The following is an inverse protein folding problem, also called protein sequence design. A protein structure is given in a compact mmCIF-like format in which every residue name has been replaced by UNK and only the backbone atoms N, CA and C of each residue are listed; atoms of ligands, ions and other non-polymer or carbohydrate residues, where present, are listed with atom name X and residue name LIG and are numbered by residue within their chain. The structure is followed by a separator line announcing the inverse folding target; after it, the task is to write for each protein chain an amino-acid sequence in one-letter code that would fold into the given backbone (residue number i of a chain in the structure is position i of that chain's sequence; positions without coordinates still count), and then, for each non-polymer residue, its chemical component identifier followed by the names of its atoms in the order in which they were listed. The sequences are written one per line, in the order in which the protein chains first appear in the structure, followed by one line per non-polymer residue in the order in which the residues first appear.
data_IF_312162340822
#
_entry.id   IF_312162340822
#
_cell.length_a   1.000
_cell.length_b   1.000
_cell.length_c   1.000
_cell.angle_alpha   90.00
_cell.angle_beta   90.00
_cell.angle_gamma   90.00
#
_symmetry.space_group_name_H-M   'P 1'
#
loop_
_entity.id
_entity.type
_entity.pdbx_description
1 polymer ?
#
# COMPACT_ATOMS: atom_id res chain seq x y z
N UNK A 1 8.69 -45.56 -11.18
CA UNK A 1 9.10 -45.22 -9.68
C UNK A 1 9.80 -44.28 -9.68
N UNK A 2 11.30 -44.25 -9.87
CA UNK A 2 12.33 -43.16 -9.01
C UNK A 2 12.30 -42.02 -10.24
N UNK A 3 11.70 -42.07 -11.50
CA UNK A 3 11.66 -40.71 -12.24
C UNK A 3 10.41 -40.00 -11.69
N UNK A 4 9.08 -40.68 -11.41
CA UNK A 4 7.92 -40.02 -10.60
C UNK A 4 8.13 -39.51 -9.09
N UNK A 5 9.44 -40.18 -8.14
CA UNK A 5 9.63 -39.68 -7.72
C UNK A 5 10.13 -38.19 -7.53
N UNK A 6 11.46 -38.18 -8.33
CA UNK A 6 11.76 -36.88 -8.74
C UNK A 6 11.00 -36.19 -9.15
N UNK A 7 10.15 -35.61 -10.24
CA UNK A 7 8.96 -35.02 -10.52
C UNK A 7 7.96 -34.35 -9.15
N UNK A 8 7.81 -35.56 -8.44
CA UNK A 8 7.00 -35.17 -7.33
C UNK A 8 7.73 -34.13 -6.00
N UNK A 9 9.15 -34.54 -6.07
CA UNK A 9 9.83 -33.11 -5.42
C UNK A 9 9.80 -32.08 -5.91
N UNK A 10 10.38 -32.19 -6.96
CA UNK A 10 10.40 -31.32 -8.15
C UNK A 10 8.97 -29.82 -7.89
N UNK A 11 8.11 -31.00 -7.90
CA UNK A 11 6.91 -29.95 -7.75
C UNK A 11 6.22 -29.33 -6.66
N UNK A 12 6.80 -30.11 -5.29
CA UNK A 12 6.67 -30.15 -3.81
C UNK A 12 7.22 -28.70 -3.78
N UNK A 13 9.03 -28.87 -4.01
CA UNK A 13 9.92 -27.50 -3.89
C UNK A 13 9.02 -26.38 -4.44
N UNK A 14 8.51 -26.64 -5.89
CA UNK A 14 7.75 -25.36 -6.69
C UNK A 14 6.32 -24.94 -6.14
N UNK A 15 5.74 -25.73 -5.63
CA UNK A 15 4.58 -25.55 -4.08
C UNK A 15 4.46 -24.51 -3.50
N UNK A 16 6.01 -24.42 -3.09
CA UNK A 16 6.40 -23.74 -1.41
C UNK A 16 5.49 -23.17 -0.88
N UNK A 17 6.03 -22.19 0.46
CA UNK A 17 4.79 -22.11 1.47
C UNK A 17 3.36 -21.26 1.97
N UNK A 18 2.79 -22.09 2.37
CA UNK A 18 1.59 -21.59 2.24
C UNK A 18 1.06 -19.86 3.09
N UNK A 19 2.11 -19.92 4.30
CA UNK A 19 2.39 -18.64 4.99
C UNK A 19 2.86 -17.50 4.07
N UNK A 20 4.29 -17.92 4.25
CA UNK A 20 5.22 -16.82 3.80
C UNK A 20 5.92 -17.00 2.03
N UNK A 21 5.78 -15.55 1.60
CA UNK A 21 6.03 -14.91 0.08
C UNK A 21 7.53 -15.32 -0.34
N UNK A 22 7.31 -15.41 -1.56
CA UNK A 22 8.95 -15.22 -1.87
C UNK A 22 9.47 -13.72 -2.03
N UNK A 23 10.08 -13.28 -1.55
CA UNK A 23 11.04 -12.15 -1.06
C UNK A 23 10.94 -11.19 -2.48
N UNK A 24 9.84 -10.57 -2.36
CA UNK A 24 10.10 -9.38 -4.23
C UNK A 24 10.33 -8.12 -3.21
N UNK A 25 10.65 -7.29 -4.40
CA UNK A 25 11.63 -6.19 -3.85
C UNK A 25 10.11 -5.30 -3.30
N UNK A 26 8.78 -5.37 -3.26
CA UNK A 26 7.65 -4.91 -2.87
C UNK A 26 7.40 -5.69 -1.34
N UNK A 27 7.58 -6.82 -1.16
CA UNK A 27 7.07 -7.43 0.07
C UNK A 27 8.53 -7.60 0.64
N UNK A 28 9.67 -7.30 0.22
CA UNK A 28 10.46 -6.69 1.21
C UNK A 28 10.62 -5.09 1.70
N UNK A 29 9.81 -4.09 1.26
CA UNK A 29 9.70 -3.01 1.11
C UNK A 29 8.57 -2.71 2.24
N UNK A 30 7.29 -3.68 2.69
CA UNK A 30 6.59 -3.71 3.50
C UNK A 30 7.19 -4.70 5.23
N UNK A 31 8.03 -5.18 5.24
CA UNK A 31 8.47 -5.59 6.27
C UNK A 31 9.07 -4.44 7.58
N UNK A 32 8.53 -4.81 8.95
CA UNK A 32 8.69 -3.81 9.74
C UNK A 32 9.82 -3.68 10.41
N UNK A 33 10.90 -4.34 9.79
CA UNK A 33 12.34 -3.22 9.62
C UNK A 33 12.88 -2.99 8.54
N UNK A 34 12.20 -2.72 7.27
CA UNK A 34 12.93 -2.23 5.98
C UNK A 34 13.09 -0.43 6.01
N UNK A 35 14.45 -0.85 5.42
CA UNK A 35 14.60 0.94 4.92
C UNK A 35 13.80 1.65 4.42
N UNK A 36 13.48 3.06 5.54
CA UNK A 36 12.18 3.44 5.30
C UNK A 36 12.59 4.72 3.89
N UNK A 37 13.81 4.49 3.42
CA UNK A 37 14.17 6.15 2.77
C UNK A 37 13.32 6.10 1.44
N UNK A 38 13.10 4.98 0.54
CA UNK A 38 12.38 5.25 -0.26
C UNK A 38 10.97 5.00 -0.16
N UNK A 39 10.35 5.11 0.86
CA UNK A 39 8.81 5.51 1.29
C UNK A 39 8.51 6.85 1.49
N UNK A 40 9.90 7.59 2.55
CA UNK A 40 9.81 8.90 3.09
C UNK A 40 9.37 9.85 2.23
N UNK A 41 9.65 10.03 1.00
CA UNK A 41 9.12 10.53 0.07
C UNK A 41 7.83 10.80 -0.50
N UNK A 42 7.05 9.76 -0.38
CA UNK A 42 5.73 9.70 -0.72
C UNK A 42 4.70 9.60 0.15
N UNK A 43 5.42 9.31 1.63
CA UNK A 43 4.22 9.34 2.64
C UNK A 43 4.67 9.50 3.95
N UNK A 44 3.85 10.47 4.72
CA UNK A 44 4.33 10.70 6.29
C UNK A 44 3.38 10.12 7.17
N UNK A 45 3.75 10.02 8.16
CA UNK A 45 2.90 9.61 10.16
C UNK A 45 1.28 10.41 9.45
N UNK A 46 0.61 9.56 10.17
CA UNK A 46 -0.88 10.59 10.15
C UNK A 46 -1.85 10.69 8.93
N UNK A 47 -1.18 9.88 7.97
CA UNK A 47 -1.93 10.46 6.40
C UNK A 47 -1.28 11.24 6.05
N UNK A 48 -0.95 11.67 6.00
CA UNK A 48 -0.54 13.85 5.67
C UNK A 48 0.39 13.03 4.41
N UNK A 49 0.15 14.61 2.92
CA UNK A 49 1.67 13.81 1.95
C UNK A 49 2.47 15.10 2.59
N UNK A 50 3.64 14.94 2.06
CA UNK A 50 4.62 16.27 2.01
C UNK A 50 3.98 17.29 1.00
N UNK A 51 2.93 16.97 0.28
CA UNK A 51 2.30 18.36 -0.28
C UNK A 51 1.68 18.92 0.39
N UNK A 52 0.75 18.52 1.29
CA UNK A 52 -0.08 18.99 1.96
C UNK A 52 0.82 19.80 3.22
N UNK A 53 1.36 19.01 3.72
CA UNK A 53 2.52 19.55 4.65
C UNK A 53 2.79 20.81 4.48
N UNK A 54 3.42 20.98 3.43
CA UNK A 54 4.30 22.50 2.85
C UNK A 54 3.19 23.50 2.67
N UNK A 55 2.14 23.24 1.87
CA UNK A 55 1.49 24.13 1.72
C UNK A 55 0.28 24.59 2.94
N UNK A 56 0.06 24.12 3.86
CA UNK A 56 0.18 24.36 4.94
C UNK A 56 0.82 24.95 6.14
N UNK A 57 2.25 24.88 5.98
CA UNK A 57 3.01 25.35 6.33
C UNK A 57 3.45 27.23 5.71
N UNK A 58 3.23 27.10 4.44
CA UNK A 58 3.53 28.22 3.70
C UNK A 58 2.09 29.57 4.02
N UNK A 59 0.72 28.66 4.09
CA UNK A 59 -0.78 29.46 4.86
C UNK A 59 -0.15 29.93 6.13
N UNK A 60 0.46 28.95 6.86
CA UNK A 60 0.58 29.15 8.68
C UNK A 60 1.64 30.59 8.17
N UNK A 61 2.77 30.35 7.47
CA UNK A 61 3.57 31.37 7.41
C UNK A 61 3.41 32.77 6.87
N UNK A 62 2.29 32.62 5.99
CA UNK A 62 1.53 34.23 5.74
C UNK A 62 0.83 34.32 6.40
N UNK A 63 -0.31 33.88 7.89
CA UNK A 63 -0.94 34.18 8.12
C UNK A 63 -0.27 34.87 9.71
N UNK A 64 0.72 34.16 9.70
CA UNK A 64 1.79 34.84 10.72
C UNK A 64 2.67 36.03 10.57
N UNK A 65 2.90 35.99 9.62
CA UNK A 65 3.37 37.43 9.29
C UNK A 65 3.37 38.64 9.69
N UNK A 66 4.67 39.66 9.67
CA UNK A 66 4.49 40.78 11.08
C UNK A 66 4.31 41.61 9.52
N UNK A 67 3.04 42.00 10.12
CA UNK A 67 2.71 43.62 8.93
C UNK A 67 3.52 45.07 9.66
N UNK A 68 3.67 45.83 8.44
CA UNK A 68 4.31 47.06 8.82
C UNK A 68 3.58 47.64 9.73
N UNK A 69 3.96 48.82 10.69
CA UNK A 69 3.15 49.68 11.39
C UNK A 69 2.59 50.89 10.57
N UNK A 70 1.31 50.74 10.64
CA UNK A 70 0.78 51.90 9.83
C UNK A 70 1.67 53.38 9.95
N UNK A 71 1.68 53.70 11.41
CA UNK A 71 2.17 55.21 11.72
C UNK A 71 3.52 55.34 11.76
N UNK A 72 3.99 55.96 10.51
CA UNK A 72 5.56 55.92 10.51
C UNK A 72 6.04 56.82 11.49
N UNK A 73 6.57 56.15 12.31
CA UNK A 73 7.65 55.97 13.74
C UNK A 73 8.79 56.02 13.30
N UNK A 74 9.94 56.80 13.61
CA UNK A 74 11.12 56.78 13.55
C UNK A 74 11.77 55.00 14.26
N UNK A 75 12.39 54.53 13.13
CA UNK A 75 12.87 53.11 14.06
C UNK A 75 11.74 51.92 13.24
N UNK A 76 10.60 52.76 13.02
CA UNK A 76 9.53 51.18 12.27
C UNK A 76 10.13 50.26 11.55
N UNK A 77 11.09 50.64 10.15
CA UNK A 77 11.56 49.81 9.29
C UNK A 77 12.88 48.62 10.23
N UNK A 78 13.45 49.23 11.33
CA UNK A 78 13.99 48.03 11.55
C UNK A 78 13.88 47.08 12.72
N UNK A 79 12.62 47.86 13.38
CA UNK A 79 11.69 47.13 14.00
C UNK A 79 10.95 45.70 13.72
N UNK A 80 10.70 46.30 12.39
CA UNK A 80 9.55 45.47 11.30
C UNK A 80 11.31 44.21 11.22
N UNK A 81 12.46 45.01 10.45
CA UNK A 81 13.20 43.98 9.95
C UNK A 81 13.60 42.55 11.21
N UNK A 82 13.57 43.00 12.63
CA UNK A 82 14.06 42.27 13.33
C UNK A 82 12.86 40.98 13.75
N UNK A 83 11.55 41.40 13.43
CA UNK A 83 10.38 40.76 14.10
C UNK A 83 10.29 39.78 12.86
N UNK A 84 10.42 40.25 11.10
CA UNK A 84 10.62 39.45 10.06
C UNK A 84 11.91 38.52 10.49
N UNK A 85 13.03 38.59 10.95
CA UNK A 85 14.29 37.71 11.04
C UNK A 85 13.65 36.78 12.44
N UNK A 86 13.36 37.08 13.61
CA UNK A 86 12.80 36.44 14.30
C UNK A 86 11.54 35.57 14.04
N UNK A 87 10.55 36.04 13.68
CA UNK A 87 9.76 35.07 12.76
C UNK A 87 9.61 34.41 11.97
N UNK A 88 10.64 34.30 11.16
CA UNK A 88 11.55 33.39 10.02
C UNK A 88 12.20 32.49 10.88
N UNK A 89 12.89 32.76 11.62
CA UNK A 89 13.68 31.85 12.63
C UNK A 89 13.03 30.13 13.56
N UNK A 90 11.64 31.31 14.06
CA UNK A 90 10.53 30.62 14.77
C UNK A 90 10.17 29.58 14.08
N UNK A 91 9.17 30.26 12.71
CA UNK A 91 8.94 29.09 11.59
C UNK A 91 9.38 28.23 11.45
N UNK A 92 11.04 28.35 10.84
CA UNK A 92 11.62 27.19 10.61
C UNK A 92 12.11 26.24 11.64
N UNK A 93 12.02 26.44 12.59
CA UNK A 93 12.67 25.57 13.86
C UNK A 93 10.46 24.73 13.76
N UNK A 94 9.82 25.86 14.42
CA UNK A 94 8.48 24.84 14.17
C UNK A 94 8.30 24.03 12.35
N UNK A 95 9.17 24.41 11.43
CA UNK A 95 8.66 23.46 10.38
C UNK A 95 9.66 22.04 10.59
N UNK A 96 10.50 22.21 11.19
CA UNK A 96 11.49 21.06 11.66
C UNK A 96 10.74 20.61 12.73
N UNK A 97 10.21 21.00 13.15
CA UNK A 97 9.74 19.74 14.33
C UNK A 97 8.57 19.23 14.09
N UNK A 98 7.93 20.24 12.94
CA UNK A 98 6.33 19.70 12.63
C UNK A 98 6.84 18.24 11.72
N UNK A 99 8.30 18.63 10.87
CA UNK A 99 8.48 17.17 9.83
C UNK A 99 9.02 16.31 10.01
N UNK A 100 9.80 16.56 11.59
CA UNK A 100 10.13 15.71 12.32
C UNK A 100 9.10 14.78 13.21
N UNK A 101 8.41 15.15 13.62
CA UNK A 101 6.50 14.82 14.42
C UNK A 101 6.09 13.85 13.16
N UNK A 102 5.61 14.11 11.61
CA UNK A 102 5.32 13.71 10.88
C UNK A 102 6.10 12.81 9.71
N UNK A 103 7.62 12.37 10.54
CA UNK A 103 8.29 11.72 9.66
C UNK A 103 7.98 9.96 10.38
N UNK A 104 7.76 8.95 8.78
CA UNK A 104 7.53 8.12 9.18
C UNK A 104 8.43 6.73 10.28
N UNK A 105 9.82 7.62 10.12
CA UNK A 105 11.06 6.81 10.76
C UNK A 105 10.72 6.21 12.43
N UNK A 106 10.05 7.71 13.26
CA UNK A 106 9.36 7.46 14.34
C UNK A 106 7.70 7.12 14.64
N UNK A 107 7.12 6.19 13.45
CA UNK A 107 5.88 5.67 13.80
C UNK A 107 5.68 4.71 14.17
N UNK A 108 4.45 4.61 15.40
CA UNK A 108 4.18 3.16 15.88
C UNK A 108 4.27 2.11 14.79
N UNK A 109 3.96 0.60 14.76
CA UNK A 109 3.82 -0.46 14.08
C UNK A 109 2.56 -0.65 13.29
N UNK A 110 1.68 0.68 14.18
CA UNK A 110 0.18 0.65 13.76
C UNK A 110 0.35 1.64 12.40
N UNK A 111 0.64 2.66 12.94
CA UNK A 111 0.86 3.57 11.36
C UNK A 111 1.72 3.06 10.70
N UNK A 112 2.69 2.52 10.78
CA UNK A 112 3.52 1.77 9.38
C UNK A 112 2.50 0.28 8.54
N UNK A 113 1.85 0.11 9.27
CA UNK A 113 0.91 -1.30 8.95
C UNK A 113 -0.21 -0.20 8.06
N UNK A 114 -0.65 0.86 8.40
CA UNK A 114 -1.66 1.81 7.65
C UNK A 114 -0.79 2.66 6.79
N UNK A 115 0.31 2.71 6.79
CA UNK A 115 0.89 3.07 5.34
C UNK A 115 0.91 2.38 4.22
N UNK A 116 1.32 0.80 4.39
CA UNK A 116 1.52 -0.25 4.01
C UNK A 116 0.30 -0.42 3.17
N UNK A 117 -0.90 -0.23 4.11
CA UNK A 117 -1.91 -0.68 3.46
C UNK A 117 -2.76 0.45 2.27
N UNK A 118 -2.37 1.66 2.96
CA UNK A 118 -2.58 2.51 1.28
C UNK A 118 -1.32 2.43 -0.04
N UNK A 119 -0.53 1.71 0.26
CA UNK A 119 0.58 1.44 -0.36
C UNK A 119 0.12 0.56 -1.21
N UNK A 120 -0.29 -0.79 -0.81
CA UNK A 120 -1.66 -1.24 -1.15
C UNK A 120 -2.65 -1.36 -1.74
N UNK A 121 -3.35 -0.37 -1.74
CA UNK A 121 -4.20 0.69 -2.77
C UNK A 121 -4.09 1.19 -3.65
N UNK A 122 -3.05 1.75 -3.91
CA UNK A 122 -2.47 2.70 -4.79
C UNK A 122 -1.83 1.85 -5.98
N UNK A 123 -0.72 0.60 -5.20
CA UNK A 123 -0.22 -0.12 -6.28
C UNK A 123 -1.03 -1.06 -7.13
N UNK A 124 -2.05 -1.90 -6.45
CA UNK A 124 -3.34 -2.65 -6.82
C UNK A 124 -4.56 -2.86 -7.26
N UNK A 125 -5.09 -1.18 -7.10
CA UNK A 125 -6.40 -0.87 -6.96
C UNK A 125 -6.13 -0.62 -8.41
N UNK A 126 -7.61 -1.22 -9.18
CA UNK A 126 -8.20 -0.79 -10.47
C UNK A 126 -8.22 0.59 -10.42
N UNK A 127 -8.55 1.65 -10.03
CA UNK A 127 -8.50 3.39 -10.40
C UNK A 127 -6.76 3.48 -11.47
N UNK A 128 -5.80 2.43 -10.85
CA UNK A 128 -4.42 2.47 -11.14
C UNK A 128 -4.25 1.73 -12.54
N UNK A 129 -5.00 0.50 -12.10
CA UNK A 129 -3.79 -0.74 -12.80
C UNK A 129 -4.80 -1.10 -14.11
N UNK A 130 -6.20 -0.81 -14.03
CA UNK A 130 -7.20 -0.88 -15.60
C UNK A 130 -6.66 -0.22 -16.77
N UNK A 131 -5.97 1.30 -16.43
CA UNK A 131 -5.18 1.56 -17.78
C UNK A 131 -3.70 1.52 -17.14
N UNK A 132 -2.74 0.59 -16.67
CA UNK A 132 -1.33 0.19 -16.90
C UNK A 132 -1.83 -1.07 -17.67
N UNK A 133 -2.31 -1.97 -17.11
CA UNK A 133 -2.45 -3.61 -17.26
C UNK A 133 -3.48 -3.69 -18.70
N UNK A 134 -3.28 -4.85 -19.85
CA UNK A 134 -3.57 -4.84 -20.86
C UNK A 134 -5.11 -5.58 -20.04
N UNK A 135 -5.94 -5.10 -20.75
CA UNK A 135 -7.42 -5.81 -20.68
C UNK A 135 -7.97 -7.25 -20.29
N UNK A 136 -8.32 -7.71 -19.82
CA UNK A 136 -8.58 -9.43 -19.44
C UNK A 136 -9.14 -9.89 -20.96
N UNK A 137 -8.58 -11.30 -21.21
CA UNK A 137 -9.14 -11.83 -21.99
C UNK A 137 -10.73 -12.34 -21.80
N UNK A 138 -11.90 -11.42 -22.58
CA UNK A 138 -13.09 -11.57 -22.39
C UNK A 138 -13.27 -13.21 -23.21
N UNK A 139 -14.03 -14.12 -22.55
CA UNK A 139 -14.62 -15.50 -23.12
C UNK A 139 -14.93 -15.19 -24.50
N UNK A 140 -14.49 -15.65 -25.84
CA UNK A 140 -15.76 -15.95 -26.96
C UNK A 140 -16.77 -16.39 -26.72
N UNK A 141 -17.47 -16.84 -25.77
CA UNK A 141 -18.78 -17.06 -25.12
C UNK A 141 -19.47 -15.44 -24.77
N UNK A 142 -19.11 -14.50 -24.42
CA UNK A 142 -19.57 -13.42 -24.34
C UNK A 142 -19.75 -12.44 -26.03
N UNK A 143 -18.96 -13.03 -26.51
CA UNK A 143 -18.60 -11.81 -28.29
C UNK A 143 -20.11 -12.48 -28.85
N UNK A 144 -20.87 -13.78 -28.81
CA UNK A 144 -21.28 -14.28 -29.42
C UNK A 144 -22.85 -13.50 -28.44
N UNK A 145 -22.89 -13.19 -27.35
CA UNK A 145 -24.26 -12.42 -27.24
C UNK A 145 -23.77 -10.83 -27.60
N UNK A 146 -22.95 -10.52 -27.59
CA UNK A 146 -22.79 -8.78 -27.68
C UNK A 146 -23.30 -8.24 -29.14
N UNK A 147 -23.49 -8.88 -30.25
CA UNK A 147 -24.26 -8.83 -31.28
C UNK A 147 -25.66 -7.88 -31.30
N UNK A 148 -25.69 -7.56 -30.42
CA UNK A 148 -27.21 -6.87 -30.25
C UNK A 148 -26.81 -5.98 -29.27
N UNK A 149 -26.60 -4.14 -30.22
CA UNK A 149 -26.40 -3.42 -30.11
C UNK A 149 -24.92 -2.85 -29.89
N UNK A 150 -24.30 -2.97 -30.82
CA UNK A 150 -22.69 -1.63 -30.63
C UNK A 150 -23.12 -0.29 -29.49
N UNK A 151 -24.19 -0.29 -29.08
CA UNK A 151 -24.15 0.98 -27.81
C UNK A 151 -23.26 0.34 -26.80
N UNK A 152 -21.78 0.18 -26.81
CA UNK A 152 -20.95 0.34 -25.40
C UNK A 152 -21.34 1.03 -24.30
N UNK A 153 -22.51 0.10 -23.52
CA UNK A 153 -22.87 0.98 -22.07
C UNK A 153 -21.44 1.64 -21.42
N UNK A 154 -21.58 2.61 -21.29
CA UNK A 154 -20.40 3.50 -20.97
C UNK A 154 -20.47 2.79 -19.19
N UNK A 155 -19.85 1.85 -18.71
CA UNK A 155 -19.39 2.02 -17.72
C UNK A 155 -19.45 3.13 -16.78
N UNK A 156 -20.06 3.46 -15.74
CA UNK A 156 -20.05 4.50 -15.42
C UNK A 156 -18.79 4.56 -14.25
N UNK A 157 -18.25 5.83 -14.43
CA UNK A 157 -16.44 5.87 -13.76
C UNK A 157 -16.73 5.86 -12.61
N UNK A 158 -15.72 5.08 -11.82
CA UNK A 158 -15.84 5.18 -10.68
C UNK A 158 -15.25 6.74 -9.74
N UNK A 159 -16.20 6.81 -9.01
CA UNK A 159 -16.26 7.55 -7.50
C UNK A 159 -15.28 8.44 -6.95
N UNK A 160 -14.66 7.32 -6.48
CA UNK A 160 -13.22 6.90 -6.04
C UNK A 160 -12.32 5.89 -6.20
N UNK A 161 -11.23 5.81 -4.87
CA UNK A 161 -10.12 4.90 -5.07
C UNK A 161 -11.00 3.49 -5.22
N UNK A 162 -10.56 2.49 -5.57
CA UNK A 162 -10.67 1.29 -5.32
C UNK A 162 -10.06 0.69 -4.32
N UNK A 163 -10.95 0.34 -2.78
CA UNK A 163 -9.95 -0.13 -1.48
C UNK A 163 -10.99 -1.56 -1.51
N UNK A 164 -12.08 -2.02 -2.79
CA UNK A 164 -12.46 -3.49 -2.27
C UNK A 164 -12.26 -4.11 -3.06
N UNK A 165 -11.37 -4.55 -3.84
CA UNK A 165 -10.82 -5.27 -5.05
C UNK A 165 -10.25 -6.43 -4.74
N UNK A 166 -10.58 -7.41 -5.22
CA UNK A 166 -9.59 -9.13 -4.84
C UNK A 166 -7.81 -8.56 -4.50
N UNK A 167 -7.76 -8.21 -5.46
CA UNK A 167 -6.11 -7.76 -5.70
C UNK A 167 -5.92 -6.97 -4.52
N UNK A 168 -6.51 -5.95 -4.23
CA UNK A 168 -6.09 -4.89 -2.67
C UNK A 168 -6.37 -5.91 -1.62
N UNK A 169 -7.26 -6.85 -1.82
CA UNK A 169 -7.67 -7.16 0.06
C UNK A 169 -6.87 -8.43 -0.20
N UNK A 170 -6.38 -8.84 -1.08
CA UNK A 170 -4.97 -10.30 -1.08
C UNK A 170 -3.45 -9.12 -0.74
N UNK A 171 -3.32 -8.15 -1.63
CA UNK A 171 -1.86 -7.80 -1.03
C UNK A 171 -1.88 -6.89 0.26
N UNK A 172 -3.46 -6.31 1.03
CA UNK A 172 -3.37 -6.06 2.62
C UNK A 172 -3.62 -6.82 3.65
N UNK A 173 -4.07 -8.39 2.78
CA UNK A 173 -4.10 -9.89 3.83
C UNK A 173 -2.29 -9.73 3.73
N UNK A 174 -1.91 -10.05 3.04
CA UNK A 174 -0.63 -10.38 3.02
C UNK A 174 0.10 -9.09 3.49
N UNK A 175 0.16 -8.50 3.44
CA UNK A 175 0.80 -7.41 4.73
C UNK A 175 0.80 -7.56 6.00
N UNK A 176 -0.39 -8.33 6.71
CA UNK A 176 -1.01 -8.10 7.69
C UNK A 176 -0.15 -9.28 8.26
N UNK A 177 -0.42 -10.90 7.38
CA UNK A 177 -0.08 -12.07 7.45
C UNK A 177 1.51 -12.19 7.85
N UNK A 178 2.41 -11.32 7.24
CA UNK A 178 3.55 -11.48 6.81
C UNK A 178 4.19 -10.51 8.57
N UNK A 179 3.40 -9.40 8.47
CA UNK A 179 3.38 -9.07 10.41
C UNK A 179 3.19 -9.79 11.46
N UNK A 180 1.99 -10.53 11.56
CA UNK A 180 1.68 -11.40 12.19
C UNK A 180 2.51 -12.81 12.59
N UNK A 181 2.84 -13.29 11.42
CA UNK A 181 3.56 -14.51 10.97
C UNK A 181 5.19 -14.18 11.91
N UNK A 182 5.42 -12.60 11.50
CA UNK A 182 6.89 -12.50 12.28
C UNK A 182 6.81 -12.55 13.85
N UNK A 183 5.77 -11.69 14.42
CA UNK A 183 5.56 -11.30 16.04
C UNK A 183 5.06 -13.25 16.60
N UNK A 184 4.72 -14.10 15.48
CA UNK A 184 4.39 -15.36 16.37
C UNK A 184 5.69 -16.13 16.14
N UNK A 185 6.64 -15.72 15.33
CA UNK A 185 8.04 -16.22 15.45
C UNK A 185 8.81 -16.00 17.14
N UNK A 186 8.34 -14.48 17.81
CA UNK A 186 8.82 -14.27 18.52
C UNK A 186 8.25 -15.11 19.57
N UNK A 187 6.79 -14.65 19.95
CA UNK A 187 5.90 -15.13 20.69
C UNK A 187 4.83 -16.60 20.61
N UNK A 188 4.68 -16.88 21.85
CA UNK A 188 4.07 -18.36 21.94
C UNK A 188 2.53 -18.08 21.88
N UNK A 189 1.98 -17.36 21.20
CA UNK A 189 0.55 -16.54 21.12
C UNK A 189 -0.52 -17.64 20.74
N UNK A 190 -1.36 -18.75 21.22
CA UNK A 190 -2.63 -19.66 20.46
C UNK A 190 -3.51 -18.80 19.70
N UNK A 191 -4.07 -17.41 20.08
CA UNK A 191 -5.05 -17.05 19.59
C UNK A 191 -4.68 -16.28 18.63
N UNK A 192 -3.20 -15.89 18.43
CA UNK A 192 -2.88 -14.71 17.14
C UNK A 192 -2.58 -15.88 16.05
N UNK A 193 -2.47 -17.47 16.47
CA UNK A 193 -1.81 -18.33 15.51
C UNK A 193 -3.36 -19.12 14.90
N UNK A 194 -4.69 -18.85 15.49
CA UNK A 194 -5.71 -18.96 14.81
C UNK A 194 -5.87 -17.89 14.06
N UNK A 195 -5.92 -16.64 14.79
CA UNK A 195 -6.03 -15.25 13.42
C UNK A 195 -5.34 -15.38 11.98
N UNK A 196 -4.06 -15.73 12.55
CA UNK A 196 -3.23 -16.21 11.19
C UNK A 196 -3.51 -16.94 10.81
N UNK A 197 -4.09 -18.34 11.02
CA UNK A 197 -4.68 -19.39 10.02
C UNK A 197 -5.90 -18.69 9.15
N UNK A 198 -7.25 -18.13 9.74
CA UNK A 198 -8.41 -17.03 9.91
C UNK A 198 -7.90 -15.97 8.49
N UNK A 199 -7.03 -15.78 8.35
CA UNK A 199 -6.13 -14.40 7.14
C UNK A 199 -5.41 -15.41 6.71
N UNK A 200 -5.06 -16.26 6.20
CA UNK A 200 -4.43 -17.06 5.16
C UNK A 200 -5.35 -17.47 4.25
N UNK A 201 -6.58 -18.41 5.31
CA UNK A 201 -7.83 -18.91 4.27
C UNK A 201 -8.65 -17.99 3.67
N UNK A 202 -8.82 -16.70 4.46
CA UNK A 202 -9.39 -15.53 3.58
C UNK A 202 -8.53 -15.23 2.20
N UNK A 203 -7.50 -14.93 2.18
CA UNK A 203 -6.45 -14.78 1.17
C UNK A 203 -6.78 -16.06 0.23
N UNK A 204 -6.75 -17.14 0.54
CA UNK A 204 -7.00 -18.39 -0.38
C UNK A 204 -8.16 -18.03 -1.03
N UNK A 205 -9.08 -17.40 -0.51
CA UNK A 205 -11.13 -17.70 -1.37
C UNK A 205 -10.64 -16.36 -2.14
N UNK A 206 -10.25 -15.11 -1.79
CA UNK A 206 -9.89 -14.00 -2.79
C UNK A 206 -9.05 -14.20 -3.38
N UNK A 207 -8.08 -15.06 -3.51
CA UNK A 207 -6.85 -15.72 -4.44
C UNK A 207 -7.60 -17.16 -5.87
N UNK A 208 -8.26 -17.67 -5.20
CA UNK A 208 -9.38 -18.66 -5.85
C UNK A 208 -10.52 -17.76 -6.81
N UNK A 209 -11.06 -16.74 -5.86
CA UNK A 209 -11.63 -16.12 -6.70
C UNK A 209 -11.47 -15.06 -8.08
N UNK A 210 -10.11 -14.57 -7.58
CA UNK A 210 -10.01 -13.46 -8.80
C UNK A 210 -8.84 -14.62 -9.71
N UNK A 211 -8.50 -15.68 -9.63
CA UNK A 211 -8.02 -16.83 -10.51
C UNK A 211 -9.37 -17.04 -11.67
N UNK A 212 -10.46 -17.45 -11.06
CA UNK A 212 -11.46 -17.49 -11.21
C UNK A 212 -12.47 -16.82 -12.49
N UNK A 213 -11.94 -15.13 -12.05
CA UNK A 213 -12.76 -14.18 -12.64
C UNK A 213 -12.35 -13.69 -13.67
N UNK A 214 -10.70 -13.69 -13.71
CA UNK A 214 -9.75 -13.13 -14.83
C UNK A 214 -8.94 -14.21 -15.66
N UNK A 215 -9.57 -15.37 -15.28
CA UNK A 215 -8.69 -17.06 -15.64
C UNK A 215 -7.19 -16.55 -16.27
N UNK A 216 -6.53 -16.26 -15.15
CA UNK A 216 -4.88 -16.29 -15.10
C UNK A 216 -4.92 -15.29 -15.61
N UNK A 217 -5.46 -13.64 -16.33
CA UNK A 217 -4.81 -12.79 -16.94
C UNK A 217 -4.23 -12.37 -16.47
N UNK A 218 -3.77 -10.93 -16.99
CA UNK A 218 -2.72 -9.67 -16.56
C UNK A 218 -2.83 -9.30 -15.33
N UNK A 219 -4.14 -9.03 -14.38
CA UNK A 219 -4.25 -8.89 -13.53
C UNK A 219 -3.79 -9.89 -12.41
N UNK A 220 -4.66 -10.98 -12.61
CA UNK A 220 -3.70 -12.15 -11.62
C UNK A 220 -2.35 -12.12 -11.49
N UNK A 221 -1.95 -12.31 -13.10
CA UNK A 221 -0.49 -12.36 -12.81
C UNK A 221 0.29 -11.34 -12.00
N UNK A 222 0.09 -10.18 -12.48
CA UNK A 222 0.43 -9.06 -11.58
C UNK A 222 0.48 -9.09 -10.23
N UNK A 223 -0.38 -9.63 -9.83
CA UNK A 223 -0.38 -9.70 -8.24
C UNK A 223 0.11 -10.62 -7.68
N UNK A 224 0.41 -12.02 -8.43
CA UNK A 224 1.20 -13.11 -8.13
C UNK A 224 2.38 -12.58 -7.96
N UNK A 225 3.08 -12.25 -8.88
CA UNK A 225 4.78 -12.08 -9.52
C UNK A 225 5.02 -10.84 -8.42
N UNK A 226 4.12 -9.33 -8.41
CA UNK A 226 4.11 -8.46 -7.61
C UNK A 226 4.95 -8.95 -5.96
N UNK A 227 3.64 -9.48 -5.59
CA UNK A 227 3.12 -10.09 -3.98
C UNK A 227 4.38 -11.14 -3.75
N UNK A 228 5.14 -12.47 -4.71
CA UNK A 228 5.64 -13.26 -4.71
C UNK A 228 5.02 -14.51 -4.34
N UNK A 229 3.61 -14.57 -4.91
CA UNK A 229 2.49 -15.30 -4.05
C UNK A 229 2.86 -16.98 -5.06
N UNK A 230 2.95 -18.00 -4.08
CA UNK A 230 3.02 -19.28 -4.79
C UNK A 230 1.72 -20.17 -4.79
N UNK A 231 1.83 -21.39 -5.57
CA UNK A 231 0.65 -21.95 -5.89
C UNK A 231 -0.21 -22.96 -4.18
N UNK A 232 0.68 -23.27 -3.34
CA UNK A 232 0.53 -23.73 -1.95
C UNK A 232 -0.49 -22.75 -1.02
N UNK A 233 -0.19 -21.47 -1.54
CA UNK A 233 -1.08 -20.33 -0.91
C UNK A 233 -2.85 -20.17 -1.48
N UNK A 234 -2.86 -21.07 -2.72
CA UNK A 234 -4.30 -20.89 -2.92
C UNK A 234 -4.75 -22.76 -3.60
N UNK A 235 -3.72 -23.07 -3.59
CA UNK A 235 -4.27 -25.03 -4.29
C UNK A 235 -4.31 -25.46 -3.39
N UNK A 236 -5.84 -26.46 -3.15
CA UNK A 236 -5.58 -27.18 -2.34
C UNK A 236 -6.23 -27.23 -0.51
N UNK A 237 -6.10 -27.81 0.33
CA UNK A 237 -6.69 -27.38 1.67
C UNK A 237 -4.56 -26.73 2.52
N UNK A 238 -5.34 -25.70 3.01
CA UNK A 238 -3.75 -25.64 3.91
C UNK A 238 -4.08 -25.61 5.55
N UNK A 239 -3.31 -26.64 6.11
CA UNK A 239 -3.22 -27.13 7.12
C UNK A 239 -1.71 -26.11 7.79
N UNK A 240 -2.14 -25.25 9.14
CA UNK A 240 -0.91 -24.68 9.62
C UNK A 240 -1.10 -24.95 11.51
#
# INVERSE_FOLDING_TARGET
MARQRILQAERKEAEGDPVNSRPTPFISSLQPNAPISAIQESYLNYFLKPEDVQKTLEHSKWLTEPLPETTQLVGAEERLAEKLQQHAASHENASRALLAIASLENASSKNRTQTNIQRCIEEFGRHRTDGVLAPGLQSKANIRNQVVDAEAVAVSKRIGADTGSSEVQIAILTAKINILANNLKANKDKSNKRRLRMMVHKRQKHMSYLRRQDRGGPRWQNVVDKLGLNDAMWRGEISL
#
